data_IF_186870337793
#
_entry.id   IF_186870337793
#
_cell.length_a   1.000
_cell.length_b   1.000
_cell.length_c   1.000
_cell.angle_alpha   90.00
_cell.angle_beta   90.00
_cell.angle_gamma   90.00
#
_symmetry.space_group_name_H-M   'P 1'
#
loop_
_entity.id
_entity.type
_entity.pdbx_description
1 polymer ?
#
# COMPACT_ATOMS: atom_id res chain seq x y z
N UNK A 1 -22.99 3.67 -41.36
CA UNK A 1 -24.35 4.39 -41.04
C UNK A 1 -25.81 3.17 -40.51
N UNK A 2 -25.46 3.38 -39.46
CA UNK A 2 -26.93 2.57 -38.57
C UNK A 2 -27.80 3.61 -38.92
N UNK A 3 -28.79 2.54 -39.15
CA UNK A 3 -30.34 3.18 -39.27
C UNK A 3 -31.09 3.89 -38.82
N UNK A 4 -32.25 4.89 -39.17
CA UNK A 4 -32.73 5.31 -38.09
C UNK A 4 -33.81 4.77 -37.70
N UNK A 5 -33.77 3.78 -38.04
CA UNK A 5 -34.85 2.75 -37.32
C UNK A 5 -35.16 1.81 -36.13
N UNK A 6 -34.02 2.31 -35.01
CA UNK A 6 -33.70 2.05 -33.95
C UNK A 6 -33.91 3.11 -32.83
N UNK A 7 -34.13 4.52 -33.15
CA UNK A 7 -33.81 5.52 -32.35
C UNK A 7 -35.19 6.15 -31.68
N UNK A 8 -36.32 6.08 -32.77
CA UNK A 8 -37.76 6.06 -32.72
C UNK A 8 -38.18 5.99 -31.16
N UNK A 9 -37.90 4.14 -30.98
CA UNK A 9 -38.80 3.94 -30.11
C UNK A 9 -38.54 4.54 -28.50
N UNK A 10 -36.71 4.72 -28.67
CA UNK A 10 -36.00 4.68 -27.03
C UNK A 10 -36.91 6.43 -26.90
N UNK A 11 -36.97 7.26 -28.08
CA UNK A 11 -37.47 8.81 -27.64
C UNK A 11 -38.81 8.77 -27.53
N UNK A 12 -39.74 8.05 -28.37
CA UNK A 12 -40.97 7.95 -27.78
C UNK A 12 -41.40 6.81 -26.16
N UNK A 13 -40.57 6.56 -25.94
CA UNK A 13 -40.60 5.31 -24.16
C UNK A 13 -40.23 6.63 -23.12
N UNK A 14 -38.89 7.32 -23.58
CA UNK A 14 -38.54 8.14 -22.99
C UNK A 14 -39.84 9.60 -22.56
N UNK A 15 -40.37 9.97 -23.66
CA UNK A 15 -41.44 10.49 -24.08
C UNK A 15 -43.09 10.25 -23.08
N UNK A 16 -42.93 8.97 -23.40
CA UNK A 16 -44.67 8.22 -22.22
C UNK A 16 -44.04 7.89 -20.84
N UNK A 17 -42.98 7.62 -20.90
CA UNK A 17 -42.28 7.36 -19.45
C UNK A 17 -42.57 8.85 -18.29
N UNK A 18 -42.19 9.98 -19.32
CA UNK A 18 -41.81 11.04 -18.56
C UNK A 18 -42.70 11.46 -18.31
N UNK A 19 -44.44 11.17 -19.22
CA UNK A 19 -45.58 11.66 -19.11
C UNK A 19 -46.48 11.05 -17.82
N UNK A 20 -45.77 9.52 -17.36
CA UNK A 20 -46.39 8.97 -16.32
C UNK A 20 -45.98 9.47 -14.75
N UNK A 21 -44.70 10.58 -14.54
CA UNK A 21 -44.40 10.39 -13.20
C UNK A 21 -44.76 11.86 -12.99
N UNK A 22 -45.45 11.87 -11.86
CA UNK A 22 -45.59 13.28 -10.73
C UNK A 22 -44.22 14.00 -10.56
N UNK A 23 -44.52 15.44 -10.87
CA UNK A 23 -43.19 16.68 -10.40
C UNK A 23 -42.54 16.35 -9.82
N UNK A 24 -43.05 15.55 -8.23
CA UNK A 24 -42.57 15.40 -7.11
C UNK A 24 -41.63 14.12 -7.36
N UNK A 25 -41.96 13.51 -8.31
CA UNK A 25 -40.76 11.62 -8.47
C UNK A 25 -39.75 12.77 -9.17
N UNK A 26 -39.93 13.65 -9.93
CA UNK A 26 -38.49 14.21 -10.89
C UNK A 26 -37.86 15.08 -10.24
N UNK A 27 -38.36 15.72 -9.28
CA UNK A 27 -37.47 16.45 -8.00
C UNK A 27 -36.81 15.17 -7.40
N UNK A 28 -37.19 14.40 -6.95
CA UNK A 28 -36.55 13.47 -5.78
C UNK A 28 -35.75 12.50 -6.75
N UNK A 29 -36.00 12.18 -7.66
CA UNK A 29 -35.08 11.62 -8.63
C UNK A 29 -33.69 12.06 -9.18
N UNK A 30 -33.94 13.99 -9.45
CA UNK A 30 -32.96 14.66 -10.06
C UNK A 30 -32.32 15.12 -7.83
N UNK A 31 -32.27 14.99 -7.25
CA UNK A 31 -31.81 15.38 -5.66
C UNK A 31 -30.97 13.61 -5.33
N UNK A 32 -32.19 12.86 -5.75
CA UNK A 32 -31.26 11.57 -5.53
C UNK A 32 -29.96 11.31 -6.14
N UNK A 33 -29.83 12.11 -7.40
CA UNK A 33 -28.45 12.09 -8.48
C UNK A 33 -27.83 13.00 -8.03
N UNK A 34 -27.93 14.23 -7.36
CA UNK A 34 -27.28 15.35 -7.06
C UNK A 34 -26.25 14.24 -5.40
N UNK A 35 -27.22 13.95 -4.69
CA UNK A 35 -26.57 13.31 -3.44
C UNK A 35 -25.64 12.46 -3.67
N UNK A 36 -26.06 11.85 -5.07
CA UNK A 36 -24.84 10.51 -5.29
C UNK A 36 -23.62 11.06 -6.01
N UNK A 37 -23.96 12.23 -7.25
CA UNK A 37 -22.45 13.20 -7.28
C UNK A 37 -21.95 13.63 -6.42
N UNK A 38 -22.22 14.31 -5.14
CA UNK A 38 -21.50 14.51 -3.79
C UNK A 38 -20.88 13.39 -3.18
N UNK A 39 -21.49 12.23 -2.98
CA UNK A 39 -20.91 11.11 -2.78
C UNK A 39 -19.86 10.51 -3.13
N UNK A 40 -19.56 10.55 -4.72
CA UNK A 40 -18.87 10.13 -5.37
C UNK A 40 -17.47 11.37 -5.63
N UNK A 41 -17.75 12.63 -5.16
CA UNK A 41 -16.59 13.63 -5.51
C UNK A 41 -16.21 13.64 -3.66
N UNK A 42 -16.77 13.08 -3.15
CA UNK A 42 -16.25 13.45 -1.34
C UNK A 42 -15.62 12.30 -1.24
N UNK A 43 -15.88 10.34 -1.93
CA UNK A 43 -14.91 9.43 -2.43
C UNK A 43 -13.55 10.53 -2.80
N UNK A 44 -13.82 10.87 -4.00
CA UNK A 44 -12.61 11.23 -4.57
C UNK A 44 -11.42 12.07 -3.97
N UNK A 45 -12.27 13.06 -3.34
CA UNK A 45 -11.84 13.92 -2.60
C UNK A 45 -10.53 13.29 -1.14
N UNK A 46 -11.59 12.23 -0.44
CA UNK A 46 -11.15 11.98 0.83
C UNK A 46 -9.49 10.76 -0.11
N UNK A 47 -9.57 9.90 -1.11
CA UNK A 47 -8.81 9.51 -2.08
C UNK A 47 -7.66 10.25 -2.21
N UNK A 48 -8.02 11.32 -2.73
CA UNK A 48 -6.99 12.19 -3.05
C UNK A 48 -5.80 12.75 -1.77
N UNK A 49 -6.39 13.23 -0.67
CA UNK A 49 -6.24 13.51 0.44
C UNK A 49 -5.13 12.62 1.30
N UNK A 50 -5.95 10.99 1.22
CA UNK A 50 -4.78 10.18 1.59
C UNK A 50 -3.37 10.09 0.64
N UNK A 51 -3.95 10.41 -0.36
CA UNK A 51 -2.45 10.03 -1.20
C UNK A 51 -1.70 11.41 -1.02
N UNK A 52 -2.06 12.75 -1.26
CA UNK A 52 -1.29 13.25 -0.56
C UNK A 52 -0.29 13.56 0.95
N UNK A 53 -1.21 13.02 1.65
CA UNK A 53 -0.52 12.47 2.89
C UNK A 53 0.79 11.99 2.58
N UNK A 54 0.24 10.49 2.16
CA UNK A 54 1.52 9.31 1.75
C UNK A 54 2.70 10.63 1.21
N UNK A 55 2.34 11.26 -0.12
CA UNK A 55 3.68 11.68 -0.58
C UNK A 55 4.01 12.82 0.04
N UNK A 56 3.55 13.36 1.17
CA UNK A 56 3.92 14.07 2.07
C UNK A 56 5.09 13.48 3.33
N UNK A 57 4.61 12.39 3.34
CA UNK A 57 5.38 11.75 4.80
C UNK A 57 6.24 11.59 3.85
N UNK A 58 6.38 10.57 2.76
CA UNK A 58 7.87 10.78 1.95
C UNK A 58 8.63 11.65 1.13
N UNK A 59 8.13 13.13 1.11
CA UNK A 59 8.76 13.79 0.98
C UNK A 59 9.60 14.14 2.57
N UNK A 60 8.87 14.51 3.39
CA UNK A 60 9.76 15.01 4.39
C UNK A 60 10.70 14.25 5.26
N UNK A 61 10.68 12.78 4.69
CA UNK A 61 12.30 12.14 4.89
C UNK A 61 13.31 12.30 3.93
N UNK A 62 13.11 13.66 3.34
CA UNK A 62 13.92 13.76 1.40
C UNK A 62 14.11 15.05 1.71
N UNK A 63 14.18 16.03 3.12
CA UNK A 63 14.91 16.97 3.14
C UNK A 63 16.29 16.86 2.49
N UNK A 64 17.05 17.64 1.71
CA UNK A 64 18.15 17.18 1.35
C UNK A 64 19.14 18.37 2.57
N UNK A 65 18.95 18.53 3.84
CA UNK A 65 20.69 18.85 4.50
C UNK A 65 21.53 17.92 3.04
N UNK A 66 22.48 18.94 2.70
CA UNK A 66 23.11 19.02 1.94
C UNK A 66 24.24 19.05 2.74
N UNK A 67 24.56 17.76 3.48
CA UNK A 67 25.60 17.69 4.61
C UNK A 67 26.79 17.03 3.48
N UNK A 68 27.90 18.34 3.23
CA UNK A 68 28.84 17.91 2.43
C UNK A 68 29.19 16.59 2.70
N UNK A 69 29.43 15.67 1.77
CA UNK A 69 29.61 14.21 2.14
C UNK A 69 31.44 14.55 2.45
N UNK A 70 31.31 14.70 3.52
CA UNK A 70 32.85 14.93 3.97
C UNK A 70 33.27 13.21 3.87
N UNK A 71 34.24 13.70 2.44
CA UNK A 71 35.11 12.66 1.76
C UNK A 71 36.25 12.13 2.70
N UNK A 72 36.49 10.66 2.89
CA UNK A 72 37.37 10.17 3.70
C UNK A 72 38.56 11.24 3.13
N UNK A 73 39.80 11.58 4.05
CA UNK A 73 40.95 11.78 3.36
C UNK A 73 41.86 10.94 3.84
N UNK A 74 41.75 9.59 4.14
CA UNK A 74 42.37 8.41 4.19
C UNK A 74 42.59 7.99 2.88
N UNK A 75 43.90 7.79 3.27
CA UNK A 75 44.58 6.93 1.70
C UNK A 75 44.39 5.62 1.44
N UNK A 76 43.74 5.05 0.23
CA UNK A 76 42.74 4.05 -0.66
C UNK A 76 44.44 3.00 -0.49
N UNK A 77 43.92 1.91 0.89
CA UNK A 77 44.65 0.85 1.10
C UNK A 77 44.20 -0.32 0.17
N UNK A 78 45.04 -0.67 -0.94
CA UNK A 78 44.69 -1.75 -1.99
C UNK A 78 43.78 -2.89 -0.92
N UNK A 79 43.07 -3.47 -1.51
CA UNK A 79 42.75 -4.58 -0.63
C UNK A 79 43.25 -5.75 -0.81
N UNK A 80 43.74 -6.60 0.65
CA UNK A 80 44.60 -7.76 0.62
C UNK A 80 43.37 -8.95 0.49
N UNK A 81 43.64 -9.73 -0.72
CA UNK A 81 42.76 -11.10 -0.56
C UNK A 81 43.33 -11.82 0.05
N UNK A 82 42.40 -12.40 0.80
CA UNK A 82 43.33 -13.44 1.82
C UNK A 82 43.11 -14.73 0.75
N UNK A 83 44.40 -15.61 0.80
CA UNK A 83 44.47 -17.45 0.12
C UNK A 83 43.28 -18.30 0.64
N UNK A 84 42.39 -19.17 0.18
CA UNK A 84 42.01 -20.04 0.14
C UNK A 84 41.72 -20.60 1.74
N UNK A 85 43.39 -20.90 2.11
CA UNK A 85 44.29 -21.65 3.17
C UNK A 85 43.67 -20.35 4.30
N UNK A 86 43.84 -19.21 4.66
CA UNK A 86 43.50 -18.44 5.39
C UNK A 86 41.58 -18.39 5.79
N UNK A 87 40.83 -18.88 4.55
CA UNK A 87 39.39 -18.33 4.62
C UNK A 87 39.16 -19.61 6.12
N UNK A 88 39.07 -19.07 7.46
CA UNK A 88 38.00 -19.78 8.30
C UNK A 88 36.55 -20.11 7.93
N UNK A 89 35.93 -21.26 6.96
CA UNK A 89 34.88 -21.32 7.18
C UNK A 89 34.00 -21.53 8.26
N UNK A 90 33.56 -20.64 8.99
CA UNK A 90 32.44 -20.88 10.00
C UNK A 90 31.35 -22.19 9.16
N UNK A 91 31.49 -23.07 10.00
CA UNK A 91 29.85 -24.04 9.60
C UNK A 91 29.21 -23.20 10.47
N UNK A 92 28.46 -23.29 10.04
CA UNK A 92 26.91 -23.03 11.11
C UNK A 92 26.80 -24.09 12.22
N UNK A 93 26.97 -23.95 13.04
CA UNK A 93 27.35 -25.43 13.57
C UNK A 93 26.44 -26.06 14.55
N UNK A 94 25.15 -26.30 14.08
CA UNK A 94 24.05 -26.30 14.85
C UNK A 94 22.99 -25.18 14.54
N UNK A 95 22.72 -24.42 13.47
CA UNK A 95 21.82 -23.63 12.89
C UNK A 95 21.21 -24.27 11.77
N UNK A 96 19.78 -24.41 12.45
CA UNK A 96 18.50 -25.35 11.68
C UNK A 96 18.74 -24.62 9.93
N UNK A 97 18.68 -24.91 9.10
CA UNK A 97 18.86 -24.77 8.01
C UNK A 97 17.58 -24.47 7.30
N UNK A 98 16.17 -25.04 7.80
CA UNK A 98 15.22 -24.79 7.42
C UNK A 98 14.02 -25.03 8.25
N UNK A 99 12.60 -24.16 8.17
CA UNK A 99 12.09 -24.10 9.61
C UNK A 99 11.46 -25.49 10.14
N UNK A 100 11.32 -26.26 9.13
CA UNK A 100 11.04 -27.77 10.11
C UNK A 100 11.89 -28.46 10.69
N UNK A 101 13.36 -28.16 10.23
CA UNK A 101 14.34 -28.74 11.51
C UNK A 101 14.40 -27.66 12.68
N UNK A 102 14.10 -26.42 12.61
CA UNK A 102 13.80 -25.23 13.76
C UNK A 102 12.14 -26.01 14.34
N UNK A 103 11.45 -26.37 14.05
CA UNK A 103 10.71 -26.90 14.61
C UNK A 103 10.47 -28.69 15.59
N UNK A 104 12.01 -28.99 14.93
CA UNK A 104 12.64 -30.44 15.61
C UNK A 104 13.32 -29.95 16.34
N UNK A 105 14.09 -28.98 17.09
CA UNK A 105 15.08 -28.44 17.75
C UNK A 105 14.60 -28.31 19.30
N UNK A 106 15.57 -29.14 19.94
CA UNK A 106 14.63 -28.55 21.69
C UNK A 106 14.23 -27.14 22.10
N UNK A 107 15.19 -26.14 21.50
CA UNK A 107 15.07 -25.07 21.67
C UNK A 107 14.03 -24.35 21.11
N UNK A 108 12.92 -24.76 20.25
CA UNK A 108 11.84 -24.59 19.37
C UNK A 108 11.01 -23.37 20.35
N UNK A 109 11.01 -23.83 21.65
CA UNK A 109 9.77 -23.36 22.79
C UNK A 109 10.58 -22.40 23.17
N UNK A 110 11.93 -21.72 23.18
CA UNK A 110 12.13 -20.58 23.45
C UNK A 110 12.06 -19.41 22.12
N UNK A 111 12.80 -20.02 21.30
CA UNK A 111 12.12 -19.13 19.84
C UNK A 111 10.37 -18.57 19.77
N UNK A 112 9.66 -19.71 20.05
CA UNK A 112 8.30 -19.63 19.58
C UNK A 112 7.85 -18.38 20.99
N UNK A 113 8.17 -18.83 22.30
CA UNK A 113 8.57 -17.26 23.00
C UNK A 113 8.82 -16.37 22.66
N UNK A 114 10.01 -16.00 22.19
CA UNK A 114 10.46 -15.10 22.30
C UNK A 114 9.88 -14.17 20.97
N UNK A 115 9.45 -14.97 20.06
CA UNK A 115 8.80 -14.76 18.99
C UNK A 115 7.11 -13.92 18.86
N UNK A 116 6.71 -14.15 20.13
CA UNK A 116 5.22 -13.95 20.53
C UNK A 116 5.55 -12.83 21.82
N UNK A 117 6.54 -12.63 22.10
CA UNK A 117 7.01 -11.55 22.98
C UNK A 117 7.23 -10.73 22.37
N UNK A 118 7.96 -10.50 21.49
CA UNK A 118 7.97 -9.51 20.42
C UNK A 118 7.09 -8.97 19.72
N UNK A 119 6.30 -9.71 18.94
CA UNK A 119 5.09 -9.58 18.55
C UNK A 119 3.72 -9.05 19.59
N UNK A 120 3.85 -9.21 20.78
CA UNK A 120 3.30 -8.73 21.88
C UNK A 120 3.76 -7.32 22.27
N UNK A 121 5.26 -7.20 21.81
CA UNK A 121 5.53 -6.14 21.85
C UNK A 121 5.39 -5.01 21.00
N UNK A 122 5.50 -5.11 19.79
CA UNK A 122 4.99 -4.47 18.86
C UNK A 122 3.38 -3.82 18.61
N UNK A 123 2.75 -4.73 19.30
CA UNK A 123 1.28 -4.14 19.46
C UNK A 123 1.02 -3.26 20.32
N UNK A 124 1.79 -3.41 21.29
CA UNK A 124 1.85 -2.77 22.68
C UNK A 124 2.18 -1.20 22.43
N UNK A 125 3.29 -1.04 21.60
CA UNK A 125 4.16 -0.16 21.24
C UNK A 125 2.83 1.26 20.31
N UNK A 126 1.94 0.84 19.64
CA UNK A 126 1.28 2.18 18.96
C UNK A 126 1.69 3.06 18.16
N UNK A 127 2.55 2.77 17.33
CA UNK A 127 3.24 3.72 16.53
C UNK A 127 2.64 3.61 15.44
#
# INVERSE_FOLDING_TARGET
>A
MLSSSKIEPLKTWIRLRSQSLSMKNRLNWLQSLLTLWDIMNTWKLCKKNMLIQLTKMMTTSKLPTETQLRRSTREHQPSRRYTSDEYLLLSDGGEPKNYQEVLLHDEKKEWLKAMHEEMKSLHKNNT
#
